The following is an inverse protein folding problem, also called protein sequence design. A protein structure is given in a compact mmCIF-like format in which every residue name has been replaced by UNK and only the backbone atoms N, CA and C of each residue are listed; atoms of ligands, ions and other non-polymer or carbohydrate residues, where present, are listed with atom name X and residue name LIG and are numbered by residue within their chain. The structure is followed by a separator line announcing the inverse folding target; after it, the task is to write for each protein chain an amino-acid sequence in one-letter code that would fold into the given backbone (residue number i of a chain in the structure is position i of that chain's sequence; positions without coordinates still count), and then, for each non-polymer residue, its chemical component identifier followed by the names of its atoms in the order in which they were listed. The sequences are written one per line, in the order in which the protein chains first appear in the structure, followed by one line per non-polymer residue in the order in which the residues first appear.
data_IF_318661007561
#
_entry.id   IF_318661007561
#
_cell.length_a   1.000
_cell.length_b   1.000
_cell.length_c   1.000
_cell.angle_alpha   90.00
_cell.angle_beta   90.00
_cell.angle_gamma   90.00
#
_symmetry.space_group_name_H-M   'P 1'
#
loop_
_entity.id
_entity.type
_entity.pdbx_description
1 polymer ?
#
# COMPACT_ATOMS: atom_id res chain seq x y z
N UNK A 1 40.72 44.90 7.21
CA UNK A 1 41.15 45.91 6.89
C UNK A 1 41.03 46.54 5.15
N UNK A 2 40.61 47.82 5.20
CA UNK A 2 39.53 48.68 5.46
C UNK A 2 38.53 48.95 4.10
N UNK A 3 37.89 49.66 4.40
CA UNK A 3 37.31 51.28 3.33
C UNK A 3 36.78 51.48 2.41
N UNK A 4 35.57 52.08 2.35
CA UNK A 4 35.27 53.49 2.79
C UNK A 4 33.98 53.80 1.87
N UNK A 5 32.98 54.36 2.78
CA UNK A 5 32.05 55.27 2.39
C UNK A 5 32.12 55.79 0.77
N UNK A 6 30.51 56.34 0.23
CA UNK A 6 30.63 57.40 -0.12
C UNK A 6 28.86 57.57 -0.31
N UNK A 7 28.60 58.59 0.69
CA UNK A 7 27.24 59.19 0.87
C UNK A 7 26.66 59.89 -0.69
N UNK A 8 26.10 60.11 -1.49
CA UNK A 8 25.28 60.90 -1.97
C UNK A 8 24.06 60.92 -1.76
N UNK A 9 23.58 62.58 -1.06
CA UNK A 9 22.54 63.16 -1.03
C UNK A 9 21.91 63.60 -2.20
N UNK A 10 21.03 63.60 -2.68
CA UNK A 10 19.98 64.66 -3.48
C UNK A 10 18.54 64.25 -3.31
N UNK A 11 17.90 65.15 -3.12
CA UNK A 11 17.29 66.42 -3.21
C UNK A 11 16.10 66.26 -3.69
N UNK A 12 15.05 66.16 -2.66
CA UNK A 12 13.79 66.48 -2.55
C UNK A 12 13.33 67.21 -4.00
N UNK A 13 12.36 66.96 -4.66
CA UNK A 13 11.51 67.64 -5.50
C UNK A 13 9.65 67.30 -5.06
N UNK A 14 9.19 68.13 -4.60
CA UNK A 14 7.85 67.55 -3.67
C UNK A 14 6.95 68.12 -5.35
N UNK A 15 6.24 67.94 -5.69
CA UNK A 15 5.12 68.14 -6.89
C UNK A 15 4.02 67.42 -6.29
N UNK A 16 3.16 68.39 -5.70
CA UNK A 16 1.67 68.49 -5.46
C UNK A 16 1.16 68.18 -7.08
N UNK A 17 0.85 67.21 -7.21
CA UNK A 17 -0.01 66.93 -8.13
C UNK A 17 -1.69 66.38 -7.39
N UNK A 18 -2.07 67.41 -7.66
CA UNK A 18 -3.87 67.66 -6.84
C UNK A 18 -4.77 66.56 -8.23
N UNK A 19 -4.22 65.37 -7.70
CA UNK A 19 -5.53 64.28 -8.84
C UNK A 19 -6.63 64.25 -9.01
N UNK A 20 -7.66 64.91 -9.41
CA UNK A 20 -9.18 64.51 -9.72
C UNK A 20 -9.07 63.27 -9.26
N UNK A 21 -10.16 63.10 -7.96
CA UNK A 21 -10.82 61.83 -7.96
C UNK A 21 -11.39 61.46 -8.81
N UNK A 22 -11.08 60.63 -9.97
CA UNK A 22 -12.12 59.68 -11.37
C UNK A 22 -12.57 58.88 -10.35
N UNK A 23 -14.12 59.26 -10.15
CA UNK A 23 -14.74 57.93 -9.91
C UNK A 23 -14.69 57.31 -10.82
N UNK A 24 -14.05 56.27 -10.67
CA UNK A 24 -13.75 54.98 -11.39
C UNK A 24 -15.69 54.22 -11.38
N UNK A 25 -16.70 54.76 -12.17
CA UNK A 25 -17.40 54.03 -12.34
C UNK A 25 -17.22 52.53 -12.59
N UNK A 26 -17.59 51.84 -11.77
CA UNK A 26 -17.24 50.27 -11.95
C UNK A 26 -18.35 49.78 -12.62
N UNK A 27 -17.61 49.16 -13.80
CA UNK A 27 -18.48 48.82 -15.11
C UNK A 27 -19.27 47.94 -14.55
N UNK A 28 -20.98 48.72 -14.72
CA UNK A 28 -21.99 47.58 -13.87
C UNK A 28 -21.86 45.89 -14.05
N UNK A 29 -21.83 45.33 -13.34
CA UNK A 29 -21.85 43.82 -13.35
C UNK A 29 -22.71 43.46 -12.81
N UNK A 30 -23.74 42.73 -13.69
CA UNK A 30 -24.96 42.05 -13.04
C UNK A 30 -25.00 40.89 -12.43
N UNK A 31 -24.84 40.83 -11.64
CA UNK A 31 -24.87 40.08 -10.46
C UNK A 31 -27.03 38.86 -10.48
N UNK A 32 -26.64 37.64 -10.96
CA UNK A 32 -27.98 36.86 -10.92
C UNK A 32 -27.95 35.81 -9.52
N UNK A 33 -29.03 35.75 -8.68
CA UNK A 33 -28.55 34.50 -7.87
C UNK A 33 -29.89 33.35 -7.84
N UNK A 34 -29.62 32.97 -7.20
CA UNK A 34 -30.65 31.43 -7.52
C UNK A 34 -31.26 31.02 -6.22
N UNK A 35 -32.82 30.60 -6.28
CA UNK A 35 -32.80 30.21 -5.13
C UNK A 35 -32.38 28.85 -4.82
N UNK A 36 -32.64 28.22 -3.74
CA UNK A 36 -32.23 26.28 -3.57
C UNK A 36 -32.73 25.23 -4.49
N UNK A 37 -33.79 25.62 -5.47
CA UNK A 37 -34.44 25.21 -6.15
C UNK A 37 -33.55 25.50 -7.49
N UNK A 38 -32.37 26.39 -7.60
CA UNK A 38 -31.57 26.56 -8.89
C UNK A 38 -31.91 27.35 -9.70
N UNK A 39 -33.25 28.41 -9.81
CA UNK A 39 -34.26 29.23 -10.70
C UNK A 39 -33.57 30.29 -10.14
N UNK A 40 -33.70 31.42 -11.20
CA UNK A 40 -32.95 32.59 -11.01
C UNK A 40 -33.95 33.40 -10.66
N UNK A 41 -33.68 34.03 -8.95
CA UNK A 41 -34.56 34.72 -8.27
C UNK A 41 -34.65 36.48 -8.35
N UNK A 42 -33.36 37.22 -8.96
CA UNK A 42 -32.89 38.28 -8.83
C UNK A 42 -32.17 38.47 -9.94
N UNK A 43 -31.64 39.87 -10.21
CA UNK A 43 -30.52 39.96 -10.87
C UNK A 43 -30.55 41.34 -10.40
N UNK A 44 -28.76 42.25 -9.82
CA UNK A 44 -28.76 43.21 -9.50
C UNK A 44 -27.13 43.71 -9.26
N UNK A 45 -26.59 44.81 -9.10
CA UNK A 45 -25.80 45.01 -8.78
C UNK A 45 -24.85 44.26 -7.42
N UNK A 46 -25.60 44.02 -6.38
CA UNK A 46 -25.25 43.15 -5.28
C UNK A 46 -26.47 42.08 -5.06
N UNK A 47 -25.76 40.93 -4.22
CA UNK A 47 -26.40 39.97 -4.03
C UNK A 47 -27.30 40.58 -2.30
N UNK A 48 -28.62 40.34 -2.51
CA UNK A 48 -29.13 40.24 -0.96
C UNK A 48 -28.31 39.54 -0.05
N UNK A 49 -28.58 39.62 1.13
CA UNK A 49 -28.09 38.96 2.46
C UNK A 49 -28.43 37.84 2.31
N UNK A 50 -29.72 37.76 2.33
CA UNK A 50 -30.53 36.28 2.17
C UNK A 50 -30.10 35.32 1.12
N UNK A 51 -29.41 36.05 -0.06
CA UNK A 51 -29.17 34.61 -0.88
C UNK A 51 -27.66 34.94 -1.27
N UNK A 52 -26.64 35.62 0.20
CA UNK A 52 -25.03 35.60 0.06
C UNK A 52 -24.29 33.90 -0.38
N UNK A 53 -25.47 32.71 0.91
CA UNK A 53 -24.56 31.67 0.30
C UNK A 53 -25.55 30.98 -1.01
N UNK A 54 -26.35 31.71 -2.33
CA UNK A 54 -26.63 30.97 -2.83
C UNK A 54 -25.80 31.08 -4.08
N UNK A 55 -26.19 30.07 -5.15
CA UNK A 55 -25.49 29.96 -6.36
C UNK A 55 -26.11 31.46 -7.41
N UNK A 56 -25.03 32.02 -7.63
CA UNK A 56 -25.25 33.04 -8.19
C UNK A 56 -24.36 33.05 -9.96
N UNK A 57 -24.65 33.74 -10.53
CA UNK A 57 -24.68 33.85 -12.14
C UNK A 57 -23.31 35.49 -12.69
N UNK A 58 -22.77 35.39 -12.73
CA UNK A 58 -22.13 37.03 -12.95
C UNK A 58 -22.24 37.41 -14.64
N UNK A 59 -22.67 38.11 -15.62
CA UNK A 59 -23.07 38.54 -16.11
C UNK A 59 -22.46 40.27 -16.70
N UNK A 60 -21.39 39.87 -17.60
CA UNK A 60 -21.23 41.05 -19.04
C UNK A 60 -22.66 41.94 -18.91
N UNK A 61 -21.98 43.54 -19.65
CA UNK A 61 -22.80 44.55 -20.29
C UNK A 61 -24.09 43.82 -21.24
N UNK A 62 -23.01 42.41 -22.16
CA UNK A 62 -23.71 41.66 -23.30
C UNK A 62 -24.75 40.60 -22.80
N UNK A 63 -25.07 40.17 -21.62
CA UNK A 63 -25.70 39.30 -20.83
C UNK A 63 -25.03 38.14 -20.84
N UNK A 64 -23.72 38.26 -21.29
CA UNK A 64 -23.17 36.88 -21.11
C UNK A 64 -22.34 36.59 -19.82
N UNK A 65 -22.42 35.06 -19.80
CA UNK A 65 -21.76 34.43 -18.47
C UNK A 65 -20.42 34.90 -18.37
N UNK A 66 -19.56 35.73 -17.22
CA UNK A 66 -18.49 35.47 -17.26
C UNK A 66 -17.83 34.51 -15.54
N UNK A 67 -18.70 34.71 -15.10
CA UNK A 67 -18.66 33.53 -14.01
C UNK A 67 -20.05 32.97 -13.29
N UNK A 68 -19.77 31.93 -12.89
CA UNK A 68 -20.75 31.14 -12.48
C UNK A 68 -20.40 30.82 -10.88
N UNK A 69 -20.62 31.09 -9.62
CA UNK A 69 -20.44 30.64 -7.98
C UNK A 69 -21.12 29.75 -7.87
N UNK A 70 -21.04 28.28 -7.25
CA UNK A 70 -22.16 27.50 -7.08
C UNK A 70 -22.54 27.77 -5.75
N UNK A 71 -23.38 27.16 -5.09
CA UNK A 71 -23.84 27.25 -3.80
C UNK A 71 -22.33 26.41 -2.70
N UNK A 72 -22.52 26.67 -1.40
CA UNK A 72 -21.12 26.38 -0.95
C UNK A 72 -21.36 24.55 -0.70
N UNK A 73 -22.48 23.99 -0.30
CA UNK A 73 -22.55 22.58 -0.36
C UNK A 73 -21.85 22.09 -1.89
N UNK A 74 -22.49 22.18 -2.96
CA UNK A 74 -21.79 22.41 -4.20
C UNK A 74 -20.83 22.30 -4.22
N UNK A 75 -19.96 23.19 -4.11
CA UNK A 75 -18.61 23.80 -3.62
C UNK A 75 -17.74 22.41 -3.03
N UNK A 76 -18.21 22.18 -2.12
CA UNK A 76 -17.87 21.38 -0.81
C UNK A 76 -17.85 19.76 -1.81
N UNK A 77 -19.04 19.35 -2.23
CA UNK A 77 -19.15 18.37 -2.94
C UNK A 77 -18.45 17.84 -4.01
N UNK A 78 -17.93 19.18 -4.85
CA UNK A 78 -16.95 19.31 -5.91
C UNK A 78 -15.24 18.99 -5.36
N UNK A 79 -14.91 19.82 -4.63
CA UNK A 79 -13.66 19.28 -3.50
C UNK A 79 -13.49 17.90 -3.39
N UNK A 80 -14.67 17.58 -2.88
CA UNK A 80 -14.41 16.07 -2.00
C UNK A 80 -14.13 15.15 -3.41
N UNK A 81 -15.10 15.34 -4.36
CA UNK A 81 -15.31 14.62 -5.31
C UNK A 81 -13.32 14.70 -6.05
N UNK A 82 -13.02 15.76 -6.12
CA UNK A 82 -11.82 16.20 -6.88
C UNK A 82 -11.07 15.72 -6.20
N UNK A 83 -10.84 15.80 -4.34
CA UNK A 83 -9.48 15.27 -3.67
C UNK A 83 -9.91 13.28 -4.09
N UNK A 84 -10.97 12.97 -4.02
CA UNK A 84 -10.96 11.55 -4.10
C UNK A 84 -10.63 10.63 -5.32
N UNK A 85 -10.93 11.26 -6.33
CA UNK A 85 -9.99 11.50 -8.00
C UNK A 85 -8.65 11.35 -8.13
N UNK A 86 -8.28 12.83 -7.18
CA UNK A 86 -6.32 12.64 -7.39
C UNK A 86 -6.32 11.72 -6.13
N UNK A 87 -6.77 11.20 -5.18
CA UNK A 87 -6.25 10.32 -4.71
C UNK A 87 -6.34 8.96 -5.63
N UNK A 88 -7.46 8.14 -6.15
CA UNK A 88 -7.40 7.33 -6.94
C UNK A 88 -6.26 7.31 -7.68
N UNK A 89 -6.30 8.75 -8.91
CA UNK A 89 -5.03 8.47 -9.36
C UNK A 89 -3.90 7.93 -8.52
N UNK A 90 -3.77 8.91 -7.62
CA UNK A 90 -1.93 8.76 -7.20
C UNK A 90 -1.59 7.68 -6.66
N UNK A 91 -3.04 6.53 -6.44
CA UNK A 91 -2.96 5.02 -5.64
C UNK A 91 -2.57 4.26 -6.73
N UNK A 92 -3.19 4.46 -8.27
CA UNK A 92 -3.14 4.26 -9.47
C UNK A 92 -1.60 3.94 -9.55
N UNK A 93 -1.06 5.68 -9.70
CA UNK A 93 0.46 6.01 -10.30
C UNK A 93 1.19 5.19 -9.51
N UNK A 94 0.93 4.67 -8.06
CA UNK A 94 1.94 4.55 -7.03
C UNK A 94 2.16 2.94 -7.46
N UNK A 95 0.57 2.19 -7.59
CA UNK A 95 0.65 0.72 -7.80
C UNK A 95 1.54 0.26 -9.35
N UNK A 96 1.09 0.91 -10.67
CA UNK A 96 1.84 0.74 -11.34
C UNK A 96 3.65 1.23 -11.23
N UNK A 97 3.68 1.94 -10.57
CA UNK A 97 5.52 2.50 -10.35
C UNK A 97 5.82 0.97 -9.50
N UNK A 98 5.22 0.79 -8.56
CA UNK A 98 5.37 -0.38 -7.58
C UNK A 98 5.49 -1.73 -8.37
N UNK A 99 4.93 -1.91 -9.34
CA UNK A 99 4.93 -2.91 -10.30
C UNK A 99 5.93 -2.79 -11.36
N UNK A 100 6.51 -1.74 -12.12
CA UNK A 100 7.74 -1.46 -12.86
C UNK A 100 8.95 -1.59 -12.22
N UNK A 101 8.76 -1.66 -10.90
CA UNK A 101 10.09 -1.51 -10.29
C UNK A 101 10.22 -3.16 -10.09
N UNK A 102 8.84 -3.86 -9.31
CA UNK A 102 9.22 -5.27 -9.21
C UNK A 102 9.21 -6.21 -10.35
N UNK A 103 9.14 -5.31 -11.53
CA UNK A 103 9.54 -5.88 -12.98
C UNK A 103 10.94 -6.00 -13.71
N UNK A 104 11.43 -5.00 -12.83
CA UNK A 104 12.48 -4.11 -13.41
C UNK A 104 13.99 -5.33 -12.48
N UNK A 105 13.18 -5.39 -11.38
CA UNK A 105 13.85 -6.64 -10.54
C UNK A 105 14.12 -7.79 -10.44
N UNK A 106 12.96 -8.69 -11.20
CA UNK A 106 12.74 -9.68 -11.24
C UNK A 106 13.93 -9.67 -13.35
N UNK A 107 14.06 -8.91 -13.72
CA UNK A 107 14.75 -9.02 -14.84
C UNK A 107 16.12 -8.80 -14.86
N UNK A 108 16.35 -7.62 -13.79
CA UNK A 108 17.78 -7.51 -13.49
C UNK A 108 18.21 -8.89 -12.58
N UNK A 109 16.95 -9.60 -11.75
CA UNK A 109 17.98 -10.45 -10.95
C UNK A 109 17.94 -11.77 -11.54
N UNK A 110 17.22 -12.47 -12.83
CA UNK A 110 17.37 -13.40 -13.37
C UNK A 110 17.49 -13.04 -14.96
N UNK A 111 18.10 -14.02 -15.50
CA UNK A 111 18.68 -14.40 -17.11
C UNK A 111 17.65 -15.02 -18.05
N UNK A 112 17.61 -15.87 -17.04
CA UNK A 112 16.33 -17.11 -17.66
C UNK A 112 15.56 -17.41 -16.71
N UNK A 113 14.79 -18.48 -17.49
CA UNK A 113 13.78 -19.23 -16.76
C UNK A 113 14.26 -20.10 -15.68
N UNK A 114 15.46 -20.55 -15.87
CA UNK A 114 15.91 -21.44 -15.58
C UNK A 114 16.94 -21.19 -14.53
N UNK A 115 16.61 -20.01 -14.28
CA UNK A 115 18.20 -19.24 -12.99
C UNK A 115 16.73 -18.98 -11.81
N UNK A 116 15.50 -19.31 -12.33
CA UNK A 116 14.16 -19.06 -11.43
C UNK A 116 13.96 -20.73 -11.18
N UNK A 117 13.85 -21.30 -11.67
CA UNK A 117 13.72 -22.29 -11.38
C UNK A 117 15.03 -23.55 -10.22
N UNK A 118 16.22 -22.97 -11.12
CA UNK A 118 17.26 -23.41 -9.99
C UNK A 118 17.09 -22.90 -8.81
N UNK A 119 16.95 -21.31 -8.16
CA UNK A 119 16.51 -20.48 -7.31
C UNK A 119 15.53 -20.92 -6.12
N UNK A 120 14.70 -21.39 -6.69
CA UNK A 120 13.33 -22.30 -6.44
C UNK A 120 13.61 -23.61 -5.83
N UNK A 121 14.60 -24.00 -6.45
CA UNK A 121 14.71 -25.78 -6.09
C UNK A 121 15.99 -25.43 -4.96
N UNK A 122 16.99 -24.57 -4.70
CA UNK A 122 17.83 -25.02 -3.58
C UNK A 122 16.50 -23.96 -2.85
N UNK A 123 15.58 -23.03 -3.02
CA UNK A 123 14.87 -23.04 -1.23
C UNK A 123 14.32 -24.07 -0.76
N UNK A 124 13.99 -24.69 -1.63
CA UNK A 124 12.88 -26.12 -1.53
C UNK A 124 14.06 -26.79 -0.59
N UNK A 125 14.74 -27.43 -1.48
CA UNK A 125 15.96 -28.09 -0.76
C UNK A 125 16.25 -27.46 1.09
N UNK A 126 16.72 -26.60 1.14
CA UNK A 126 16.48 -25.86 2.22
C UNK A 126 15.54 -26.56 3.20
N UNK A 127 14.35 -26.26 2.65
CA UNK A 127 13.19 -26.26 3.85
C UNK A 127 13.01 -28.03 3.97
N UNK A 128 13.10 -28.53 2.72
CA UNK A 128 13.49 -30.32 2.69
C UNK A 128 14.46 -30.88 3.66
N UNK A 129 15.32 -30.23 3.91
CA UNK A 129 16.42 -30.85 5.08
C UNK A 129 15.95 -30.44 6.40
N UNK A 130 15.01 -29.05 6.62
CA UNK A 130 14.67 -28.94 7.70
C UNK A 130 13.62 -30.35 7.68
N UNK A 131 13.03 -30.54 6.82
CA UNK A 131 11.59 -31.57 7.82
C UNK A 131 12.25 -32.65 7.85
N UNK A 132 13.34 -33.13 6.80
CA UNK A 132 14.22 -34.23 7.52
C UNK A 132 14.64 -34.51 9.15
N UNK A 133 14.85 -33.29 9.58
CA UNK A 133 16.00 -33.29 10.66
C UNK A 133 14.35 -33.44 11.68
N UNK A 134 13.50 -32.98 11.53
CA UNK A 134 11.67 -32.69 12.00
C UNK A 134 10.84 -34.18 12.16
N UNK A 135 11.37 -34.46 10.79
CA UNK A 135 11.08 -36.35 10.95
C UNK A 135 11.97 -36.89 11.39
N UNK A 136 12.93 -36.92 11.61
CA UNK A 136 13.81 -37.55 12.80
C UNK A 136 13.81 -37.46 14.43
N UNK A 137 13.04 -36.21 14.19
CA UNK A 137 12.99 -35.58 15.63
C UNK A 137 11.76 -35.91 16.20
N UNK A 138 10.90 -36.06 15.38
CA UNK A 138 9.31 -36.49 15.73
C UNK A 138 9.03 -38.10 15.82
N UNK A 139 10.35 -39.16 15.05
CA UNK A 139 10.22 -40.58 15.36
C UNK A 139 10.75 -40.67 16.71
N UNK A 140 11.82 -40.35 16.96
CA UNK A 140 12.71 -40.52 18.18
C UNK A 140 11.71 -39.99 19.17
N UNK A 141 10.88 -38.49 19.35
CA UNK A 141 9.75 -38.62 20.19
C UNK A 141 8.15 -39.93 20.35
N UNK A 142 8.00 -40.15 19.27
CA UNK A 142 7.41 -40.99 19.09
C UNK A 142 7.68 -42.45 19.91
N UNK A 143 8.57 -43.09 19.94
CA UNK A 143 9.75 -43.95 20.43
C UNK A 143 9.66 -43.49 21.48
N UNK A 144 10.18 -42.64 22.24
CA UNK A 144 10.19 -42.23 23.54
C UNK A 144 9.03 -42.60 24.51
N UNK A 145 8.62 -41.72 23.86
CA UNK A 145 6.23 -42.06 24.27
C UNK A 145 6.06 -43.83 24.27
N UNK A 146 6.19 -44.57 23.27
CA UNK A 146 5.85 -45.55 23.28
C UNK A 146 6.40 -46.10 24.34
N UNK A 147 7.78 -46.45 24.66
CA UNK A 147 8.72 -46.84 25.62
C UNK A 147 8.37 -45.80 26.97
N UNK A 148 8.02 -45.27 27.41
CA UNK A 148 6.94 -44.74 28.65
C UNK A 148 5.84 -45.34 28.74
N UNK A 149 4.78 -45.33 27.96
CA UNK A 149 3.47 -46.22 27.91
C UNK A 149 4.04 -47.68 27.97
N UNK A 150 5.00 -48.32 27.88
CA UNK A 150 4.97 -50.20 27.86
C UNK A 150 5.55 -49.79 29.51
N UNK A 151 6.47 -48.97 30.39
CA UNK A 151 7.07 -48.98 31.82
C UNK A 151 5.90 -48.08 32.62
N UNK A 152 4.72 -47.57 32.02
CA UNK A 152 3.39 -47.12 32.67
C UNK A 152 2.89 -48.90 33.17
N UNK A 153 2.77 -49.39 32.23
CA UNK A 153 2.20 -50.82 32.24
C UNK A 153 2.74 -51.48 32.96
N UNK A 154 3.71 -51.37 32.96
CA UNK A 154 4.57 -52.71 34.19
C UNK A 154 4.72 -51.83 35.28
N UNK A 155 4.58 -50.45 35.38
CA UNK A 155 4.53 -49.78 37.13
C UNK A 155 3.04 -50.50 37.49
N UNK A 156 1.98 -50.53 37.02
CA UNK A 156 0.55 -50.69 37.52
C UNK A 156 0.63 -51.95 37.40
N UNK A 157 1.31 -52.76 37.05
CA UNK A 157 1.53 -54.44 37.73
C UNK A 157 2.12 -54.46 38.63
N UNK A 158 3.17 -53.92 39.37
CA UNK A 158 3.92 -54.42 40.05
C UNK A 158 4.15 -53.05 41.33
N UNK A 159 3.50 -53.69 42.32
CA UNK A 159 3.26 -52.25 43.52
C UNK A 159 4.97 -51.31 44.13
N UNK A 160 5.80 -52.57 43.65
CA UNK A 160 7.03 -51.55 44.13
C UNK A 160 7.60 -50.62 43.04
N UNK A 161 6.79 -50.48 41.75
CA UNK A 161 6.96 -49.59 41.11
C UNK A 161 6.16 -48.92 40.45
N UNK A 162 5.01 -48.78 41.67
CA UNK A 162 3.97 -48.14 41.64
C UNK A 162 3.92 -46.43 42.02
N UNK A 163 4.99 -46.51 42.53
CA UNK A 163 5.60 -44.89 43.12
C UNK A 163 5.80 -43.92 42.20
N UNK A 164 6.50 -44.62 40.88
CA UNK A 164 6.87 -43.73 39.78
C UNK A 164 5.83 -43.65 38.90
N UNK A 165 5.14 -44.21 38.71
CA UNK A 165 3.75 -43.93 37.68
C UNK A 165 3.55 -42.12 37.80
N UNK A 166 3.30 -41.10 38.81
CA UNK A 166 3.16 -39.96 38.35
C UNK A 166 4.43 -38.96 37.80
N UNK A 167 5.46 -39.28 38.06
CA UNK A 167 6.55 -38.95 37.28
C UNK A 167 6.61 -39.61 35.33
N UNK A 168 6.10 -40.68 35.39
CA UNK A 168 6.16 -41.23 33.88
C UNK A 168 5.20 -40.84 33.38
N UNK A 169 4.08 -40.32 34.13
CA UNK A 169 2.68 -39.80 33.37
C UNK A 169 3.26 -37.82 32.99
N UNK A 170 3.94 -37.50 34.08
CA UNK A 170 4.42 -36.06 33.72
C UNK A 170 5.21 -36.50 32.45
N UNK A 171 6.23 -37.30 32.33
CA UNK A 171 7.12 -37.34 31.35
C UNK A 171 6.44 -37.65 29.93
N UNK A 172 5.30 -38.45 29.97
CA UNK A 172 4.26 -38.87 28.78
C UNK A 172 3.58 -37.54 28.15
N UNK A 173 3.11 -36.43 29.52
CA UNK A 173 2.29 -35.39 28.93
C UNK A 173 3.88 -34.41 28.76
N UNK A 174 4.64 -34.31 29.06
CA UNK A 174 5.74 -33.36 28.41
C UNK A 174 6.25 -33.61 26.82
N UNK A 175 6.12 -35.51 26.97
CA UNK A 175 6.64 -35.83 25.61
C UNK A 175 5.43 -35.84 23.81
N UNK A 176 4.29 -35.77 24.88
CA UNK A 176 3.18 -35.31 23.85
C UNK A 176 3.30 -33.96 23.41
N UNK A 177 3.62 -33.06 24.93
CA UNK A 177 3.75 -31.50 23.98
C UNK A 177 4.73 -31.49 23.34
N UNK A 178 6.04 -31.88 23.54
CA UNK A 178 7.12 -32.21 22.46
C UNK A 178 6.60 -31.71 21.19
N UNK A 179 6.00 -33.46 21.00
CA UNK A 179 5.31 -33.90 19.64
C UNK A 179 4.36 -33.23 19.20
N UNK A 180 3.45 -32.40 19.80
CA UNK A 180 2.67 -31.66 19.08
C UNK A 180 3.07 -30.26 18.50
N UNK A 181 4.55 -30.03 19.34
CA UNK A 181 5.46 -28.94 18.61
C UNK A 181 5.93 -29.03 17.19
N UNK A 182 6.71 -30.64 17.35
CA UNK A 182 7.32 -30.88 16.31
C UNK A 182 6.39 -31.01 14.83
N UNK A 183 5.33 -31.34 15.19
CA UNK A 183 3.81 -31.58 14.03
C UNK A 183 3.85 -30.43 13.67
N UNK A 184 3.38 -28.98 14.83
CA UNK A 184 2.93 -27.77 14.49
C UNK A 184 4.66 -27.17 13.27
N UNK A 185 5.79 -27.39 13.81
CA UNK A 185 6.84 -26.54 13.09
C UNK A 185 6.50 -27.98 11.65
N UNK A 186 6.76 -28.64 11.06
CA UNK A 186 6.50 -29.61 10.54
C UNK A 186 5.07 -29.03 9.39
N UNK A 187 3.94 -28.71 9.91
CA UNK A 187 3.18 -28.14 9.07
C UNK A 187 3.10 -26.78 8.60
N UNK A 188 3.80 -26.17 9.45
CA UNK A 188 4.74 -24.55 8.73
C UNK A 188 5.83 -24.90 7.38
N UNK A 189 6.49 -25.76 7.84
CA UNK A 189 7.34 -26.27 6.53
C UNK A 189 7.29 -26.49 5.82
N UNK A 190 5.61 -27.45 5.59
CA UNK A 190 5.22 -27.02 4.38
C UNK A 190 4.82 -26.40 3.90
N UNK A 191 3.43 -25.57 4.36
CA UNK A 191 3.70 -24.26 4.31
C UNK A 191 4.60 -23.26 3.38
N UNK A 192 5.47 -23.39 4.09
CA UNK A 192 6.78 -22.39 2.98
C UNK A 192 6.96 -23.01 2.08
N UNK A 193 6.95 -24.20 1.43
CA UNK A 193 7.19 -24.84 0.69
C UNK A 193 6.26 -24.98 -0.56
N UNK A 194 5.02 -24.49 -0.48
CA UNK A 194 3.73 -23.97 -1.08
C UNK A 194 4.12 -22.51 -1.30
N UNK A 195 4.53 -21.94 -0.30
CA UNK A 195 4.63 -20.67 -0.66
C UNK A 195 5.53 -20.54 -1.75
N UNK A 196 6.87 -21.06 -1.46
CA UNK A 196 8.23 -21.27 -2.04
C UNK A 196 7.40 -21.44 -3.72
N UNK A 197 6.87 -22.42 -3.81
CA UNK A 197 6.44 -23.16 -5.12
C UNK A 197 5.36 -22.01 -6.14
N UNK A 198 4.46 -21.45 -4.60
CA UNK A 198 3.73 -20.11 -5.65
C UNK A 198 4.17 -19.04 -6.35
N UNK A 199 5.06 -18.54 -5.39
CA UNK A 199 6.24 -17.43 -5.31
C UNK A 199 6.48 -17.57 -7.09
N UNK A 200 7.29 -18.64 -7.11
CA UNK A 200 8.61 -18.88 -7.82
C UNK A 200 7.61 -18.94 -9.49
N UNK A 201 6.37 -19.84 -9.04
CA UNK A 201 5.70 -20.14 -10.81
C UNK A 201 4.99 -18.57 -10.67
N UNK A 202 4.82 -17.77 -10.08
CA UNK A 202 4.20 -16.31 -10.26
C UNK A 202 5.26 -15.41 -11.25
N UNK A 203 6.08 -15.84 -10.25
CA UNK A 203 7.65 -14.86 -10.78
C UNK A 203 7.86 -15.46 -12.41
N UNK A 204 8.00 -17.03 -12.42
CA UNK A 204 8.28 -17.01 -13.87
C UNK A 204 7.29 -16.88 -14.89
N UNK A 205 6.15 -16.97 -14.49
CA UNK A 205 4.61 -16.26 -15.26
C UNK A 205 4.86 -14.70 -16.11
N UNK A 206 5.43 -14.21 -14.73
CA UNK A 206 5.65 -12.64 -14.97
C UNK A 206 7.07 -12.76 -15.93
N UNK A 207 7.98 -13.17 -15.69
CA UNK A 207 9.24 -13.26 -16.27
C UNK A 207 8.85 -13.31 -18.09
N UNK A 208 8.10 -14.47 -18.13
CA UNK A 208 7.36 -14.78 -19.59
C UNK A 208 7.16 -13.28 -20.58
N UNK A 209 5.89 -12.40 -19.74
CA UNK A 209 5.17 -12.09 -19.68
C UNK A 209 6.38 -10.76 -20.61
N UNK A 210 7.09 -10.39 -19.45
CA UNK A 210 8.03 -9.29 -19.82
C UNK A 210 9.15 -9.49 -20.62
N UNK A 211 9.86 -11.03 -20.89
CA UNK A 211 10.54 -10.97 -22.26
C UNK A 211 10.10 -11.82 -23.26
N UNK A 212 8.57 -11.69 -23.72
CA UNK A 212 8.19 -12.40 -24.74
C UNK A 212 8.09 -14.01 -24.79
N UNK A 213 8.64 -14.46 -23.74
CA UNK A 213 9.01 -15.82 -24.31
C UNK A 213 7.89 -16.87 -24.21
N UNK A 214 7.48 -17.58 -25.31
CA UNK A 214 6.94 -18.60 -25.64
C UNK A 214 6.99 -19.83 -24.78
N UNK A 215 6.10 -20.61 -24.06
CA UNK A 215 6.21 -21.36 -23.65
C UNK A 215 6.77 -22.68 -24.27
N UNK A 216 8.29 -23.34 -24.29
CA UNK A 216 9.09 -23.95 -25.51
C UNK A 216 9.95 -23.73 -26.16
N UNK A 217 10.28 -21.95 -26.45
CA UNK A 217 11.19 -21.69 -27.05
C UNK A 217 12.74 -22.23 -26.26
N UNK A 218 13.66 -23.54 -27.02
CA UNK A 218 14.64 -23.32 -26.42
C UNK A 218 15.46 -22.04 -27.03
N UNK A 219 16.33 -21.54 -26.27
CA UNK A 219 17.30 -20.64 -26.32
C UNK A 219 17.96 -20.79 -27.64
N UNK A 220 18.15 -20.04 -28.84
CA UNK A 220 19.13 -20.04 -29.74
C UNK A 220 20.43 -19.66 -29.49
N UNK A 221 21.14 -20.58 -29.39
CA UNK A 221 22.49 -20.20 -29.18
C UNK A 221 22.86 -18.67 -30.27
N UNK A 222 23.75 -17.91 -28.93
CA UNK A 222 24.37 -16.74 -29.67
C UNK A 222 25.63 -17.52 -30.16
N UNK A 223 25.51 -17.42 -31.38
CA UNK A 223 27.37 -17.81 -31.98
C UNK A 223 28.21 -16.49 -31.35
#
# INVERSE_FOLDING_TARGET
MPDKYLAAAVVTAFFLFAGAAVDAHAAGRIVCWKDASGKVVGCGDRVPPEYSDSATKELDKRGITRKTTVTAEEAERRREEEQDLARKKAEEKRRLADQQRRDSALLATYASEREIDARRDRELEQVESQMKQLEVALKNVVERRADLEVRIEAAKKNENLAKTLPSLQNEVDSTRAEQRRLEQRMATREQDMRDIRTRFTAQKQRFRMLTGSTPGATPAKAN
#
